data_IF_754357853202
#
_entry.id   IF_754357853202
#
_cell.length_a   1.000
_cell.length_b   1.000
_cell.length_c   1.000
_cell.angle_alpha   90.00
_cell.angle_beta   90.00
_cell.angle_gamma   90.00
#
_symmetry.space_group_name_H-M   'P 1'
#
loop_
_entity.id
_entity.type
_entity.pdbx_description
1 polymer ?
#
# COMPACT_ATOMS: atom_id res chain seq x y z
N UNK A 1 7.71 6.87 2.45
CA UNK A 1 7.41 5.33 3.50
C UNK A 1 8.29 4.68 3.84
N UNK A 2 8.76 3.96 4.64
CA UNK A 2 10.69 3.06 4.85
C UNK A 2 9.76 1.89 4.74
N UNK A 3 11.23 0.94 3.62
CA UNK A 3 10.99 -0.46 3.60
C UNK A 3 12.31 -0.99 4.35
N UNK A 4 11.83 -2.42 4.31
CA UNK A 4 12.29 -2.93 5.30
C UNK A 4 12.20 -4.30 4.49
N UNK A 5 13.43 -5.37 4.09
CA UNK A 5 13.69 -6.11 3.19
C UNK A 5 13.94 -7.09 4.03
N UNK A 6 13.13 -8.52 3.99
CA UNK A 6 12.50 -9.79 4.09
C UNK A 6 13.02 -10.51 3.26
N UNK A 7 13.67 -11.99 3.59
CA UNK A 7 13.53 -12.90 2.76
C UNK A 7 12.53 -13.73 2.85
N UNK A 8 12.20 -14.27 1.47
CA UNK A 8 11.07 -15.65 1.25
C UNK A 8 11.26 -16.50 2.41
N UNK A 9 10.18 -17.51 2.94
CA UNK A 9 8.97 -17.40 2.95
C UNK A 9 8.66 -15.58 3.99
N UNK A 10 9.32 -15.57 4.46
CA UNK A 10 8.69 -14.68 5.76
C UNK A 10 8.02 -13.22 5.41
N UNK A 11 8.65 -12.73 4.20
CA UNK A 11 8.07 -11.16 4.05
C UNK A 11 6.49 -11.91 3.61
N UNK A 12 6.12 -12.71 2.62
CA UNK A 12 4.91 -13.33 2.70
C UNK A 12 4.22 -13.47 3.49
N UNK A 13 4.41 -14.34 4.64
CA UNK A 13 3.63 -14.59 6.22
C UNK A 13 3.14 -13.28 7.24
N UNK A 14 4.26 -12.21 6.46
CA UNK A 14 4.29 -11.09 7.24
C UNK A 14 3.10 -10.05 6.69
N UNK A 15 3.11 -9.71 5.39
CA UNK A 15 2.10 -9.13 4.63
C UNK A 15 0.88 -9.54 4.49
N UNK A 16 0.59 -11.13 4.91
CA UNK A 16 -0.78 -11.90 5.03
C UNK A 16 -1.40 -11.77 6.26
N UNK A 17 -0.31 -11.60 7.32
CA UNK A 17 -0.52 -11.14 9.21
C UNK A 17 -0.58 -12.54 9.77
N UNK A 18 -0.04 -13.54 9.07
CA UNK A 18 0.24 -14.75 9.83
C UNK A 18 1.53 -14.85 10.61
N UNK A 19 2.36 -14.34 10.38
CA UNK A 19 3.70 -14.10 11.16
C UNK A 19 3.65 -12.23 11.61
N UNK A 20 3.62 -12.42 13.02
CA UNK A 20 3.45 -11.13 14.04
C UNK A 20 4.68 -11.13 14.43
N UNK A 21 5.85 -11.24 14.42
CA UNK A 21 6.87 -11.39 14.91
C UNK A 21 8.17 -11.09 13.72
N UNK A 22 8.71 -9.48 13.56
CA UNK A 22 10.12 -10.16 12.78
C UNK A 22 11.11 -9.86 13.77
N UNK A 23 11.92 -11.14 13.38
CA UNK A 23 13.33 -11.22 14.23
C UNK A 23 14.20 -10.69 14.06
N UNK A 24 15.62 -9.87 14.68
CA UNK A 24 16.27 -8.63 14.35
C UNK A 24 17.86 -9.25 15.59
N UNK A 25 18.51 -8.62 15.04
CA UNK A 25 20.01 -9.06 16.09
C UNK A 25 20.29 -7.50 16.79
N UNK A 26 19.38 -6.82 16.31
CA UNK A 26 19.77 -5.10 16.50
C UNK A 26 18.19 -4.55 16.95
N UNK A 27 18.23 -3.78 17.99
CA UNK A 27 17.05 -3.14 18.86
C UNK A 27 16.42 -1.83 17.28
N UNK A 28 15.43 -1.70 17.24
CA UNK A 28 14.91 -0.47 16.72
C UNK A 28 13.69 0.48 18.29
N UNK A 29 14.14 1.77 17.78
CA UNK A 29 13.22 2.81 18.60
C UNK A 29 12.21 3.29 17.50
N UNK A 30 11.86 2.96 15.95
CA UNK A 30 10.94 3.21 15.29
C UNK A 30 9.82 2.39 16.07
N UNK A 31 8.43 3.47 15.51
CA UNK A 31 7.49 2.56 15.28
C UNK A 31 6.30 3.53 14.53
N UNK A 32 5.32 2.45 13.92
CA UNK A 32 4.65 2.87 12.61
C UNK A 32 4.77 2.00 11.50
N UNK A 33 4.66 2.73 10.64
CA UNK A 33 3.99 2.35 8.84
C UNK A 33 5.55 2.06 8.15
N UNK A 34 5.33 0.63 7.97
CA UNK A 34 6.77 0.32 7.03
C UNK A 34 5.94 -0.30 5.60
N UNK A 35 6.59 -0.37 4.36
CA UNK A 35 6.77 -1.42 3.06
C UNK A 35 7.39 -3.16 3.82
N UNK A 36 6.94 -3.76 3.43
CA UNK A 36 7.36 -4.99 2.99
C UNK A 36 8.18 -5.38 2.11
N UNK A 37 8.93 -5.22 1.77
CA UNK A 37 10.05 -6.06 0.73
C UNK A 37 10.33 -7.18 0.39
N UNK A 38 9.79 -8.04 -0.28
CA UNK A 38 10.68 -9.39 -0.18
C UNK A 38 12.01 -9.04 -1.18
N UNK A 39 12.87 -9.48 -0.35
CA UNK A 39 14.44 -9.67 -0.92
C UNK A 39 14.65 -10.76 -2.16
N UNK A 40 15.66 -10.22 -2.71
CA UNK A 40 15.85 -11.34 -3.83
C UNK A 40 16.40 -12.86 -3.47
N UNK A 41 16.83 -12.63 -2.13
CA UNK A 41 17.31 -13.95 -1.69
C UNK A 41 16.11 -14.71 -1.22
N UNK A 42 15.82 -15.81 -1.38
CA UNK A 42 15.19 -16.75 -0.28
C UNK A 42 15.93 -17.91 0.50
N UNK A 43 15.36 -18.13 1.43
CA UNK A 43 15.90 -19.09 2.56
C UNK A 43 15.05 -20.12 2.47
N UNK A 44 15.84 -21.61 2.77
CA UNK A 44 14.63 -22.86 3.42
C UNK A 44 14.91 -22.47 4.53
N UNK A 45 13.31 -22.99 4.71
CA UNK A 45 12.76 -22.83 6.46
C UNK A 45 12.02 -24.19 6.34
N UNK A 46 12.94 -24.72 7.85
CA UNK A 46 12.02 -25.96 8.30
C UNK A 46 10.74 -25.55 9.16
N UNK A 47 9.77 -24.94 9.00
CA UNK A 47 8.80 -24.50 10.08
C UNK A 47 8.36 -25.25 11.21
N UNK A 48 8.60 -24.85 12.50
CA UNK A 48 7.82 -25.61 13.74
C UNK A 48 6.59 -26.34 13.40
N UNK A 49 5.96 -27.48 14.29
CA UNK A 49 5.01 -28.18 13.72
C UNK A 49 3.78 -26.75 14.34
N UNK A 50 3.60 -26.04 15.18
CA UNK A 50 2.96 -25.23 15.59
C UNK A 50 2.74 -23.81 14.13
N UNK A 51 3.69 -23.86 13.54
CA UNK A 51 3.68 -22.72 12.44
C UNK A 51 3.22 -23.33 11.29
N UNK A 52 3.91 -24.33 11.09
CA UNK A 52 3.13 -25.17 9.76
C UNK A 52 1.99 -25.11 10.01
N UNK A 53 1.11 -25.83 11.08
CA UNK A 53 0.06 -25.91 11.67
C UNK A 53 -1.28 -24.25 11.06
N UNK A 54 -0.40 -23.25 11.34
CA UNK A 54 -1.05 -21.68 10.99
C UNK A 54 -0.83 -21.28 10.07
N UNK A 55 0.52 -21.69 9.22
CA UNK A 55 0.30 -21.62 7.70
C UNK A 55 -0.64 -22.28 6.79
N UNK A 56 -0.88 -23.40 7.35
CA UNK A 56 -1.94 -25.02 6.19
C UNK A 56 -3.18 -23.97 6.79
N UNK A 57 -3.28 -23.28 7.73
CA UNK A 57 -5.32 -23.23 8.18
C UNK A 57 -5.31 -21.41 6.92
N UNK A 58 -4.29 -21.48 5.95
CA UNK A 58 -4.28 -20.49 5.24
C UNK A 58 -3.97 -20.79 3.79
N UNK A 59 -4.76 -19.84 2.45
CA UNK A 59 -4.86 -20.67 1.05
C UNK A 59 -3.78 -20.38 0.58
N UNK A 60 -2.75 -19.64 1.38
CA UNK A 60 -1.00 -19.57 0.89
C UNK A 60 -0.76 -20.46 0.65
N UNK A 61 -0.81 -21.50 0.90
CA UNK A 61 -0.47 -22.99 0.67
C UNK A 61 -1.50 -24.04 0.14
N UNK A 62 -2.17 -24.06 -1.25
CA UNK A 62 -2.81 -25.02 -1.68
C UNK A 62 -2.59 -26.53 -1.61
N UNK A 63 -0.85 -27.13 -1.54
CA UNK A 63 -0.57 -27.69 -2.10
C UNK A 63 0.25 -28.23 -0.33
N UNK A 64 -0.07 -29.49 0.10
CA UNK A 64 0.32 -30.73 1.39
C UNK A 64 1.77 -30.63 1.35
N UNK A 65 2.51 -30.34 0.14
CA UNK A 65 4.08 -30.68 -0.20
C UNK A 65 4.79 -30.15 0.67
N UNK A 66 5.91 -30.74 1.03
CA UNK A 66 6.45 -30.49 2.22
C UNK A 66 8.02 -29.56 1.60
N UNK A 67 7.89 -28.91 0.57
CA UNK A 67 8.30 -28.19 -0.11
C UNK A 67 7.55 -26.61 -0.46
N UNK A 68 7.77 -25.85 1.30
CA UNK A 68 7.25 -24.41 1.42
C UNK A 68 7.46 -23.98 -0.25
N UNK A 69 6.87 -23.82 -1.66
CA UNK A 69 7.18 -23.78 -3.00
C UNK A 69 7.86 -22.65 -3.02
N UNK A 70 9.17 -21.88 -2.71
CA UNK A 70 9.34 -21.12 -3.07
C UNK A 70 9.38 -19.94 -4.12
N UNK A 71 8.94 -21.13 -5.42
CA UNK A 71 8.58 -20.43 -6.57
C UNK A 71 7.56 -19.57 -7.01
N UNK A 72 6.16 -19.83 -5.93
CA UNK A 72 5.28 -18.78 -6.21
C UNK A 72 5.30 -17.22 -5.75
N UNK A 73 5.98 -16.91 -4.63
CA UNK A 73 6.19 -15.77 -4.31
C UNK A 73 6.93 -14.84 -5.23
N UNK A 74 6.46 -14.05 -4.58
CA UNK A 74 7.24 -12.62 -5.72
C UNK A 74 8.49 -11.91 -4.98
N UNK A 75 9.53 -11.56 -5.31
CA UNK A 75 10.94 -11.40 -5.19
C UNK A 75 11.08 -9.91 -5.43
N UNK A 76 12.05 -9.23 -5.30
CA UNK A 76 12.51 -8.08 -5.40
C UNK A 76 11.00 -7.29 -5.90
N UNK A 77 10.95 -6.88 -4.70
CA UNK A 77 9.31 -6.60 -4.87
C UNK A 77 8.77 -6.09 -3.78
N UNK A 78 8.01 -5.02 -3.68
CA UNK A 78 7.44 -4.74 -2.14
C UNK A 78 6.08 -5.16 -2.49
N UNK A 79 5.32 -6.00 -1.45
CA UNK A 79 4.20 -6.55 -1.54
C UNK A 79 3.14 -6.40 -0.27
N UNK A 80 3.34 -5.36 0.02
CA UNK A 80 2.45 -4.84 1.36
C UNK A 80 3.25 -4.16 2.44
N UNK A 81 2.22 -3.62 3.09
CA UNK A 81 2.55 -3.16 4.57
C UNK A 81 2.13 -3.33 6.28
N UNK A 82 3.40 -2.82 6.85
CA UNK A 82 2.88 -3.28 8.62
C UNK A 82 3.19 -2.33 9.51
N UNK A 83 2.86 -2.04 10.77
CA UNK A 83 3.13 -1.66 11.54
C UNK A 83 3.93 -2.27 12.41
N UNK A 84 5.50 -1.52 12.80
CA UNK A 84 5.99 -1.92 13.92
C UNK A 84 5.57 -0.97 15.23
N UNK A 85 4.97 -2.22 15.95
CA UNK A 85 4.31 -1.17 17.59
C UNK A 85 4.97 -1.77 18.55
N UNK A 86 5.73 -2.31 18.64
CA UNK A 86 6.87 -2.42 19.56
C UNK A 86 8.50 -3.24 19.27
N UNK A 87 9.27 -3.17 20.11
CA UNK A 87 10.05 -4.06 20.00
C UNK A 87 10.71 -4.75 21.47
N UNK A 88 10.78 -5.68 21.81
CA UNK A 88 11.06 -6.39 22.65
C UNK A 88 11.50 -7.70 22.68
N UNK A 89 12.09 -8.16 23.87
CA UNK A 89 12.97 -9.71 23.97
C UNK A 89 12.25 -11.18 24.31
N UNK A 90 12.55 -12.10 23.64
CA UNK A 90 11.58 -13.43 24.18
C UNK A 90 10.30 -13.25 23.84
N UNK A 91 9.61 -12.40 23.19
CA UNK A 91 8.25 -12.42 22.96
C UNK A 91 7.37 -13.36 22.66
N UNK A 92 5.98 -13.27 23.88
CA UNK A 92 5.76 -15.38 23.47
C UNK A 92 5.16 -15.73 22.33
N UNK A 93 5.08 -14.66 21.25
CA UNK A 93 4.53 -15.40 20.24
C UNK A 93 5.42 -16.54 19.61
N UNK A 94 4.75 -17.74 18.77
CA UNK A 94 5.37 -18.79 17.88
C UNK A 94 6.73 -18.48 16.80
N UNK A 95 6.60 -17.30 16.51
CA UNK A 95 7.34 -16.46 15.54
C UNK A 95 8.60 -16.16 16.21
N UNK A 96 8.72 -15.71 17.51
CA UNK A 96 9.17 -15.08 18.09
C UNK A 96 10.63 -15.97 18.04
N UNK A 97 12.00 -15.98 17.36
CA UNK A 97 13.25 -16.32 18.04
C UNK A 97 13.90 -15.94 19.64
N UNK A 98 13.67 -16.59 20.34
CA UNK A 98 14.31 -16.21 21.88
C UNK A 98 15.56 -16.60 21.97
N UNK A 99 16.40 -15.56 23.17
CA UNK A 99 17.57 -15.66 23.68
C UNK A 99 17.82 -16.86 23.59
N UNK A 100 18.95 -17.79 23.21
CA UNK A 100 18.97 -18.83 23.47
C UNK A 100 20.57 -18.71 24.44
N UNK A 101 20.23 -18.89 25.61
CA UNK A 101 21.39 -18.56 26.82
C UNK A 101 22.41 -19.46 26.93
N UNK A 102 22.45 -20.51 26.06
CA UNK A 102 23.41 -21.89 25.84
C UNK A 102 23.56 -22.14 24.90
N UNK A 103 24.61 -22.08 24.15
CA UNK A 103 25.42 -22.74 23.56
C UNK A 103 27.16 -22.66 23.58
N UNK A 104 28.05 -23.17 24.72
CA UNK A 104 29.11 -22.72 25.03
C UNK A 104 29.94 -21.16 25.14
N UNK A 105 31.07 -21.15 25.12
CA UNK A 105 31.86 -19.81 25.10
C UNK A 105 31.46 -18.45 23.98
N UNK A 106 30.30 -18.61 23.31
CA UNK A 106 30.28 -17.85 21.86
C UNK A 106 29.29 -16.80 22.59
N UNK A 107 29.52 -15.86 22.90
CA UNK A 107 28.36 -14.50 23.32
C UNK A 107 27.54 -14.61 21.93
N UNK A 108 26.56 -14.75 21.38
CA UNK A 108 25.58 -14.38 21.21
C UNK A 108 25.37 -12.92 21.22
N UNK A 109 24.70 -12.54 20.23
CA UNK A 109 24.12 -11.23 19.81
C UNK A 109 22.58 -10.98 20.43
N UNK A 110 22.31 -10.40 21.21
CA UNK A 110 20.47 -10.47 21.59
C UNK A 110 19.56 -10.54 20.12
N UNK A 111 18.90 -10.93 20.57
CA UNK A 111 17.85 -11.15 19.22
C UNK A 111 16.69 -10.58 19.36
N UNK A 112 16.09 -9.20 18.76
CA UNK A 112 14.69 -8.64 19.43
C UNK A 112 14.06 -8.74 18.08
N UNK A 113 12.82 -8.84 18.60
CA UNK A 113 11.22 -9.13 18.19
C UNK A 113 10.71 -7.92 18.39
N UNK A 114 10.56 -7.78 16.82
CA UNK A 114 9.65 -6.35 16.37
C UNK A 114 8.21 -6.99 16.06
N UNK A 115 7.38 -6.65 17.43
CA UNK A 115 5.77 -6.63 17.52
C UNK A 115 5.37 -5.64 16.42
N UNK A 116 4.40 -6.54 15.37
CA UNK A 116 4.21 -6.32 13.95
C UNK A 116 2.52 -6.51 14.03
N UNK A 117 1.76 -5.17 13.75
CA UNK A 117 0.13 -5.11 13.62
C UNK A 117 -0.15 -4.57 12.18
N UNK A 118 -1.51 -4.68 11.97
CA UNK A 118 -1.94 -3.86 10.83
C UNK A 118 -1.64 -4.78 9.23
N UNK A 119 -1.20 -5.09 8.87
CA UNK A 119 -0.85 -6.25 7.92
C UNK A 119 -1.59 -5.64 6.70
N UNK A 120 -1.07 -5.64 5.53
CA UNK A 120 -1.96 -4.99 4.66
C UNK A 120 -1.52 -5.93 3.64
N UNK A 121 -2.20 -6.81 2.51
CA UNK A 121 -1.13 -7.30 1.39
C UNK A 121 -2.09 -6.58 0.89
N UNK A 122 -0.68 -6.49 -0.65
CA UNK A 122 -1.41 -5.78 -2.03
C UNK A 122 -1.98 -6.99 -3.06
N UNK A 123 -2.17 -6.56 -3.48
CA UNK A 123 -3.10 -7.61 -4.52
C UNK A 123 -2.21 -7.69 -5.49
N UNK A 124 -1.47 -6.27 -5.92
CA UNK A 124 -0.63 -6.42 -7.22
C UNK A 124 0.95 -6.12 -6.52
N UNK A 125 2.00 -6.61 -6.66
CA UNK A 125 3.29 -6.56 -5.72
C UNK A 125 3.62 -5.07 -6.73
N UNK A 126 4.48 -4.05 -6.57
CA UNK A 126 5.24 -3.59 -6.80
C UNK A 126 6.92 -4.38 -6.72
N UNK A 127 6.54 -4.19 -8.25
CA UNK A 127 8.07 -4.91 -9.12
C UNK A 127 8.98 -4.31 -9.62
N UNK A 128 9.80 -5.03 -9.74
CA UNK A 128 11.91 -4.24 -9.79
C UNK A 128 12.17 -3.74 -8.30
N UNK A 129 11.94 -3.60 -7.20
CA UNK A 129 12.07 -2.95 -6.48
C UNK A 129 13.39 -3.37 -5.75
N UNK A 130 14.68 -2.61 -5.89
CA UNK A 130 16.32 -3.38 -5.46
C UNK A 130 15.94 -3.11 -3.60
N UNK A 131 16.13 -3.79 -3.25
CA UNK A 131 16.11 -4.14 -1.33
C UNK A 131 17.51 -3.65 -1.06
N UNK A 132 17.59 -3.31 -0.05
CA UNK A 132 18.75 -2.56 0.32
C UNK A 132 18.59 -3.26 2.10
N UNK A 133 19.48 -2.61 3.10
CA UNK A 133 20.12 -3.31 4.00
C UNK A 133 19.29 -1.99 4.98
N UNK A 134 19.32 -2.92 6.16
CA UNK A 134 18.22 -1.85 7.14
C UNK A 134 17.06 -1.34 6.84
N UNK A 135 16.54 0.12 7.72
CA UNK A 135 15.62 0.35 6.87
C UNK A 135 15.89 1.66 6.20
N UNK A 136 14.96 1.47 4.68
CA UNK A 136 15.45 2.31 3.71
C UNK A 136 14.44 2.94 2.78
N UNK A 137 14.45 4.03 2.37
CA UNK A 137 13.27 4.59 1.55
C UNK A 137 13.15 3.97 0.49
N UNK A 138 12.36 3.42 -1.00
CA UNK A 138 12.31 3.15 -1.68
C UNK A 138 12.84 4.22 -2.88
N UNK A 139 13.81 3.97 -4.02
CA UNK A 139 13.81 4.11 -4.74
C UNK A 139 12.85 5.39 -6.04
N UNK A 140 11.96 4.52 -5.93
CA UNK A 140 10.32 4.38 -7.02
C UNK A 140 9.03 4.76 -6.06
N UNK A 141 8.85 5.71 -6.76
CA UNK A 141 7.59 6.48 -6.08
C UNK A 141 6.49 5.81 -5.93
N UNK A 142 5.91 5.57 -4.68
CA UNK A 142 5.01 4.52 -4.84
C UNK A 142 3.76 5.50 -4.32
N UNK A 143 2.96 5.71 -5.00
CA UNK A 143 1.74 6.11 -4.75
C UNK A 143 0.02 5.40 -4.49
N UNK A 144 -0.81 6.16 -3.69
CA UNK A 144 -1.85 5.53 -3.21
C UNK A 144 -3.34 6.33 -4.61
N UNK A 145 -3.64 5.17 -5.50
CA UNK A 145 -4.90 5.10 -5.65
C UNK A 145 -6.01 6.26 -5.54
N UNK A 146 -6.34 6.70 -5.85
CA UNK A 146 -7.62 7.50 -5.65
C UNK A 146 -8.31 6.62 -5.51
N UNK A 147 -9.01 5.98 -6.73
CA UNK A 147 -9.91 5.07 -6.85
C UNK A 147 -10.21 3.50 -6.22
N UNK A 148 -8.96 2.98 -5.58
CA UNK A 148 -8.92 1.52 -4.85
C UNK A 148 -7.98 1.85 -3.55
N UNK A 149 -7.80 3.19 -3.08
CA UNK A 149 -6.94 2.77 -1.98
C UNK A 149 -5.40 1.83 -2.08
N UNK A 150 -5.22 1.41 -3.13
CA UNK A 150 -4.19 0.78 -3.28
C UNK A 150 -3.05 1.64 -4.08
N UNK A 151 -1.68 1.04 -3.10
CA UNK A 151 -0.63 1.88 -3.61
C UNK A 151 0.03 0.36 -4.98
N UNK A 152 0.78 1.75 -6.18
CA UNK A 152 1.53 1.28 -7.23
C UNK A 152 2.48 1.92 -7.19
N UNK A 153 3.24 1.58 -8.23
CA UNK A 153 4.29 2.60 -8.62
C UNK A 153 4.10 3.96 -9.52
N UNK A 154 4.09 4.60 -9.52
CA UNK A 154 3.27 5.80 -10.25
C UNK A 154 4.08 6.11 -11.21
N UNK A 155 5.23 5.73 -12.11
CA UNK A 155 5.50 5.31 -13.40
C UNK A 155 4.15 4.89 -14.04
N UNK A 156 3.79 3.73 -13.72
CA UNK A 156 2.53 2.90 -13.86
C UNK A 156 1.15 3.68 -13.98
N UNK A 157 0.92 4.77 -13.36
CA UNK A 157 -0.73 5.18 -12.87
C UNK A 157 -1.02 6.21 -13.92
N UNK A 158 -1.82 6.44 -14.20
CA UNK A 158 -2.76 7.76 -14.94
C UNK A 158 -3.06 8.66 -13.86
N UNK A 159 -2.93 9.85 -14.42
CA UNK A 159 -3.03 11.14 -13.78
C UNK A 159 -4.13 12.12 -14.52
N UNK A 160 -5.32 12.28 -13.72
CA UNK A 160 -5.95 13.90 -14.26
C UNK A 160 -6.08 15.11 -14.18
N UNK A 161 -6.76 16.07 -14.41
CA UNK A 161 -6.28 17.41 -14.68
C UNK A 161 -5.78 18.50 -13.25
N UNK A 162 -6.15 17.07 -12.34
CA UNK A 162 -5.61 17.80 -11.00
C UNK A 162 -4.98 17.18 -10.49
N UNK A 163 -4.38 16.74 -10.84
CA UNK A 163 -2.70 15.72 -10.35
C UNK A 163 -3.14 14.54 -9.61
N UNK A 164 -4.29 14.17 -9.61
CA UNK A 164 -4.68 12.88 -8.61
C UNK A 164 -4.19 11.65 -9.79
N UNK A 165 -3.57 10.71 -8.92
CA UNK A 165 -2.99 9.42 -9.52
C UNK A 165 -4.19 8.33 -9.12
N UNK A 166 -4.37 7.47 -10.41
CA UNK A 166 -5.44 6.53 -10.63
C UNK A 166 -4.34 5.32 -11.08
N UNK A 167 -4.42 4.06 -10.68
CA UNK A 167 -4.51 2.37 -11.24
C UNK A 167 -4.73 2.98 -12.75
N UNK A 168 -4.24 1.84 -13.51
CA UNK A 168 -5.29 1.87 -14.72
C UNK A 168 -6.18 1.22 -14.84
N UNK A 169 -6.93 0.15 -14.20
CA UNK A 169 -8.05 -0.35 -14.22
C UNK A 169 -9.05 0.69 -13.29
N UNK A 170 -8.76 1.35 -12.20
CA UNK A 170 -9.81 2.37 -11.63
C UNK A 170 -10.01 3.50 -13.02
N UNK A 171 -8.77 4.22 -13.21
CA UNK A 171 -9.03 5.18 -14.32
C UNK A 171 -9.76 4.32 -15.79
N UNK A 172 -9.23 3.38 -16.26
CA UNK A 172 -10.28 3.05 -17.15
C UNK A 172 -11.83 3.01 -17.29
N UNK A 173 -12.31 2.84 -15.77
CA UNK A 173 -13.76 2.92 -15.04
C UNK A 173 -13.73 4.13 -14.79
N UNK A 174 -12.63 5.24 -14.50
CA UNK A 174 -13.59 6.46 -13.43
C UNK A 174 -13.30 7.47 -14.66
N UNK A 175 -12.31 7.31 -15.54
CA UNK A 175 -12.04 8.91 -16.14
C UNK A 175 -13.00 8.93 -17.32
N UNK A 176 -14.32 7.70 -17.92
CA UNK A 176 -15.05 8.30 -18.62
C UNK A 176 -16.15 9.02 -18.18
N UNK A 177 -16.50 8.61 -16.57
CA UNK A 177 -17.61 9.59 -16.21
C UNK A 177 -17.31 10.65 -15.72
N UNK A 178 -15.90 10.84 -15.25
CA UNK A 178 -15.24 12.03 -14.82
C UNK A 178 -14.87 13.25 -15.99
N UNK A 179 -15.19 12.75 -17.75
CA UNK A 179 -14.96 13.27 -18.93
C UNK A 179 -16.82 13.72 -19.15
N UNK A 180 -17.48 13.27 -18.57
CA UNK A 180 -19.05 12.79 -18.72
C UNK A 180 -19.61 14.36 -18.02
N UNK A 181 -19.47 13.95 -16.28
CA UNK A 181 -19.56 14.63 -16.03
C UNK A 181 -18.45 16.37 -15.94
N UNK A 182 -17.47 16.61 -16.30
CA UNK A 182 -17.28 17.79 -16.63
C UNK A 182 -18.07 18.42 -18.09
N UNK A 183 -18.19 17.69 -19.09
CA UNK A 183 -18.75 18.09 -20.26
C UNK A 183 -20.30 18.36 -20.03
N UNK A 184 -21.13 17.50 -18.87
CA UNK A 184 -22.47 18.13 -18.42
C UNK A 184 -22.52 19.69 -17.49
N UNK A 185 -21.22 20.05 -16.84
CA UNK A 185 -21.30 21.33 -16.04
C UNK A 185 -20.30 22.62 -16.87
N UNK A 186 -19.73 22.12 -18.08
CA UNK A 186 -19.60 22.95 -19.22
C UNK A 186 -21.01 23.06 -20.01
N UNK A 187 -21.85 22.61 -20.00
CA UNK A 187 -22.78 22.47 -21.06
C UNK A 187 -24.17 23.33 -20.06
N UNK A 188 -23.97 23.33 -18.60
CA UNK A 188 -24.81 24.07 -17.81
C UNK A 188 -24.33 24.95 -17.55
N UNK A 189 -22.97 25.47 -18.05
CA UNK A 189 -22.47 26.75 -17.61
C UNK A 189 -23.22 27.69 -18.91
N UNK A 190 -23.37 27.16 -20.12
CA UNK A 190 -23.69 27.81 -21.49
C UNK A 190 -25.47 27.62 -21.24
N UNK A 191 -25.79 28.64 -20.49
CA UNK A 191 -27.15 28.78 -20.08
C UNK A 191 -27.12 30.30 -21.31
N UNK A 192 -27.66 29.86 -22.70
CA UNK A 192 -27.53 30.73 -24.05
C UNK A 192 -29.59 31.15 -23.42
N UNK A 193 -29.30 32.49 -23.38
CA UNK A 193 -30.60 33.47 -23.34
C UNK A 193 -30.99 33.47 -24.46
N UNK A 194 -32.43 32.41 -25.00
CA UNK A 194 -32.34 32.90 -26.02
C UNK A 194 -33.51 33.71 -26.71
N UNK A 195 -33.25 34.65 -26.44
CA UNK A 195 -33.79 35.87 -26.08
C UNK A 195 -33.90 37.24 -25.33
N UNK A 196 -32.77 37.72 -25.71
CA UNK A 196 -32.33 39.53 -24.96
C UNK A 196 -33.12 39.99 -25.16
N UNK A 197 -34.12 39.69 -23.83
CA UNK A 197 -34.75 41.36 -23.73
C UNK A 197 -33.99 41.83 -23.16
N UNK A 198 -33.26 42.63 -23.41
CA UNK A 198 -31.97 43.62 -22.94
C UNK A 198 -32.52 44.43 -21.85
N UNK A 199 -32.70 43.75 -20.46
CA UNK A 199 -33.28 44.93 -19.80
C UNK A 199 -31.74 45.56 -19.41
N UNK A 200 -31.42 46.80 -19.60
CA UNK A 200 -30.51 47.83 -18.76
C UNK A 200 -30.38 47.97 -17.12
N UNK A 201 -29.85 47.04 -16.67
CA UNK A 201 -30.10 47.50 -15.02
C UNK A 201 -29.15 48.80 -14.75
N UNK A 202 -29.18 49.57 -13.63
CA UNK A 202 -28.91 50.60 -13.22
C UNK A 202 -27.39 51.27 -13.27
N UNK A 203 -26.75 49.93 -13.34
CA UNK A 203 -25.44 49.74 -13.39
C UNK A 203 -24.93 49.69 -14.26
N UNK A 204 -25.72 49.67 -15.71
CA UNK A 204 -25.26 49.55 -17.04
C UNK A 204 -24.32 48.15 -17.62
N UNK A 205 -24.86 47.13 -16.81
CA UNK A 205 -25.17 45.51 -17.39
C UNK A 205 -26.31 45.21 -17.16
N UNK A 206 -26.02 44.03 -18.52
CA UNK A 206 -26.39 43.26 -19.20
C UNK A 206 -26.60 41.93 -17.84
N UNK A 207 -27.76 41.00 -17.63
CA UNK A 207 -28.07 39.78 -16.89
C UNK A 207 -29.15 39.26 -17.49
N UNK A 208 -28.83 38.08 -17.48
CA UNK A 208 -29.93 37.06 -18.29
C UNK A 208 -30.75 36.89 -16.76
N UNK A 209 -32.36 37.00 -17.32
CA UNK A 209 -33.27 36.47 -16.27
C UNK A 209 -34.02 35.77 -17.16
N UNK A 210 -33.66 34.11 -16.54
CA UNK A 210 -34.71 33.40 -16.80
C UNK A 210 -35.05 32.74 -15.91
N UNK A 211 -36.57 32.38 -15.16
CA UNK A 211 -36.81 31.58 -14.13
C UNK A 211 -36.06 30.42 -13.80
N UNK A 212 -35.85 29.70 -14.46
CA UNK A 212 -34.58 28.23 -14.45
C UNK A 212 -33.56 28.62 -14.99
N UNK A 213 -33.28 29.60 -14.32
CA UNK A 213 -31.40 30.18 -14.32
C UNK A 213 -31.31 30.82 -13.55
N UNK A 214 -31.08 30.45 -12.66
CA UNK A 214 -30.65 31.15 -10.84
C UNK A 214 -29.38 31.04 -10.97
N UNK A 215 -28.31 31.20 -11.57
CA UNK A 215 -26.66 31.58 -11.39
C UNK A 215 -26.30 32.99 -11.24
N UNK A 216 -26.72 33.35 -9.91
CA UNK A 216 -25.72 34.57 -9.30
C UNK A 216 -24.50 34.46 -9.45
N UNK A 217 -23.94 35.23 -10.10
CA UNK A 217 -22.44 35.34 -10.20
C UNK A 217 -22.48 36.52 -9.27
N UNK A 218 -21.43 36.18 -8.40
CA UNK A 218 -20.84 37.01 -7.10
C UNK A 218 -19.64 36.95 -7.26
N UNK A 219 -19.11 38.01 -7.35
CA UNK A 219 -17.26 38.66 -6.98
C UNK A 219 -17.15 38.55 -6.04
#
# INVERSE_FOLDING_TARGET
MKALSIKQPYASLIAHGIKDIENRTWQTHFRGRIFIHASAKKVIVDFTTGQTAMIYGTDLFPDTGHNFAHEKFPTSAIIGEVDIIDCVQDHPSIWAEKHNDIMGEFIHKPIWNWVLANAVLYEKPILKVKGKLSFWFPDTDIMECIGCSQKFDSEFMEEDDANEKYCQECWEVLSPIMKQEAKEIEESEFCECPNPTQSLFPDGKYRCINEECFKIWFH
#
